data_IF_805884882330
#
_entry.id   IF_805884882330
#
_cell.length_a   1.000
_cell.length_b   1.000
_cell.length_c   1.000
_cell.angle_alpha   90.00
_cell.angle_beta   90.00
_cell.angle_gamma   90.00
#
_symmetry.space_group_name_H-M   'P 1'
#
loop_
_entity.id
_entity.type
_entity.pdbx_description
1 polymer ?
#
# COMPACT_ATOMS: atom_id res chain seq x y z
N UNK A 1 24.20 8.61 -14.63
CA UNK A 1 22.68 8.85 -14.36
C UNK A 1 21.79 7.29 -14.16
N UNK A 2 21.86 6.57 -15.11
CA UNK A 2 21.21 5.54 -15.33
C UNK A 2 21.62 4.81 -13.66
N UNK A 3 22.62 4.49 -13.56
CA UNK A 3 22.66 3.49 -12.03
C UNK A 3 22.45 4.68 -11.02
N UNK A 4 22.10 5.80 -10.82
CA UNK A 4 21.55 6.11 -9.76
C UNK A 4 19.74 6.18 -9.52
N UNK A 5 19.66 6.38 -11.20
CA UNK A 5 17.76 6.02 -11.16
C UNK A 5 18.05 3.80 -10.86
N UNK A 6 18.08 3.60 -11.04
CA UNK A 6 17.98 1.95 -11.17
C UNK A 6 18.43 1.51 -9.65
N UNK A 7 19.40 2.39 -8.49
CA UNK A 7 19.77 2.28 -7.46
C UNK A 7 18.14 2.58 -6.56
N UNK A 8 17.61 3.91 -7.06
CA UNK A 8 16.51 4.41 -6.45
C UNK A 8 15.28 3.36 -7.06
N UNK A 9 15.30 3.11 -8.23
CA UNK A 9 13.98 2.11 -7.93
C UNK A 9 14.51 0.33 -7.64
N UNK A 10 14.73 0.49 -7.24
CA UNK A 10 15.82 -1.10 -6.43
C UNK A 10 15.02 -0.86 -4.88
N UNK A 11 15.56 0.25 -4.14
CA UNK A 11 15.37 0.73 -3.07
C UNK A 11 13.58 1.00 -2.92
N UNK A 12 13.17 1.27 -3.65
CA UNK A 12 11.87 1.57 -3.78
C UNK A 12 10.82 0.23 -3.59
N UNK A 13 11.39 -1.02 -5.12
CA UNK A 13 10.78 -1.61 -4.91
C UNK A 13 10.98 -2.70 -3.26
N UNK A 14 12.17 -2.53 -3.02
CA UNK A 14 12.29 -3.14 -1.72
C UNK A 14 11.61 -2.54 -0.42
N UNK A 15 11.17 -1.49 -0.28
CA UNK A 15 10.56 -0.64 0.88
C UNK A 15 8.63 -1.22 0.41
N UNK A 16 8.79 -1.44 -1.04
CA UNK A 16 6.92 -2.08 -1.31
C UNK A 16 7.05 -3.44 -0.95
N UNK A 17 7.69 -4.20 -1.00
CA UNK A 17 8.14 -5.22 -0.84
C UNK A 17 7.90 -5.37 0.90
N UNK A 18 8.51 -4.59 1.76
CA UNK A 18 8.53 -4.67 3.31
C UNK A 18 7.60 -4.46 3.57
N UNK A 19 6.95 -3.60 3.20
CA UNK A 19 5.41 -2.95 3.32
C UNK A 19 4.22 -3.51 2.94
N UNK A 20 4.58 -4.78 1.87
CA UNK A 20 3.49 -5.86 1.65
C UNK A 20 3.54 -6.68 2.25
N UNK A 21 4.78 -7.52 3.02
CA UNK A 21 4.97 -8.29 4.16
C UNK A 21 4.59 -7.96 4.87
N UNK A 22 4.60 -6.74 5.77
CA UNK A 22 4.19 -6.11 7.17
C UNK A 22 2.45 -6.50 6.92
N UNK A 23 1.46 -6.20 5.71
CA UNK A 23 0.54 -5.99 5.48
C UNK A 23 -0.15 -7.42 6.01
N UNK A 24 0.82 -8.68 5.32
CA UNK A 24 0.46 -10.02 5.21
C UNK A 24 0.55 -10.63 6.47
N UNK A 25 1.75 -10.37 7.33
CA UNK A 25 1.71 -10.87 8.78
C UNK A 25 0.67 -10.11 9.86
N UNK A 26 0.36 -9.05 9.39
CA UNK A 26 -0.88 -8.81 10.36
C UNK A 26 -2.04 -9.01 9.96
N UNK A 27 -2.54 -9.51 8.72
CA UNK A 27 -3.65 -10.22 8.28
C UNK A 27 -3.85 -11.77 8.77
N UNK A 28 -2.59 -11.89 9.15
CA UNK A 28 -2.21 -13.56 9.38
C UNK A 28 -2.38 -14.58 8.29
N UNK A 29 -1.93 -13.67 6.77
CA UNK A 29 -1.94 -14.88 5.66
C UNK A 29 -1.09 -15.96 6.01
N UNK A 30 -1.71 -17.03 5.38
CA UNK A 30 -0.69 -17.86 5.58
C UNK A 30 0.49 -17.85 4.47
N UNK A 31 0.96 -18.59 3.85
CA UNK A 31 2.06 -18.42 2.89
C UNK A 31 1.77 -18.49 1.43
N UNK A 32 0.75 -19.54 1.12
CA UNK A 32 0.32 -19.76 0.28
C UNK A 32 -0.97 -18.86 -0.02
N UNK A 33 -1.44 -18.05 0.79
CA UNK A 33 -2.29 -16.90 0.56
C UNK A 33 -1.37 -15.82 0.38
N UNK A 34 -0.51 -15.16 0.78
CA UNK A 34 0.45 -14.14 0.72
C UNK A 34 1.01 -14.49 -1.13
N UNK A 35 0.84 -15.29 -1.43
CA UNK A 35 1.50 -15.47 -3.16
C UNK A 35 0.16 -15.16 -3.86
N UNK A 36 -0.89 -15.82 -3.23
CA UNK A 36 -2.24 -15.14 -3.99
C UNK A 36 -2.56 -13.62 -4.14
N UNK A 37 -2.47 -13.33 -2.48
CA UNK A 37 -2.02 -12.18 -2.57
C UNK A 37 -1.35 -10.58 -3.57
N UNK A 38 -0.58 -11.35 -3.34
CA UNK A 38 1.08 -10.99 -4.21
C UNK A 38 0.52 -10.47 -5.59
N UNK A 39 -0.02 -11.86 -6.09
CA UNK A 39 -0.33 -11.69 -7.44
C UNK A 39 -1.32 -10.81 -7.95
N UNK A 40 -1.97 -11.09 -7.15
CA UNK A 40 -3.79 -10.34 -7.09
C UNK A 40 -3.18 -8.87 -7.36
N UNK A 41 -2.33 -8.27 -5.92
CA UNK A 41 -1.95 -6.80 -6.07
C UNK A 41 -1.48 -6.53 -7.51
N UNK A 42 -0.19 -7.47 -8.27
CA UNK A 42 0.55 -7.27 -9.57
C UNK A 42 -0.74 -7.34 -10.53
N UNK A 43 -1.96 -7.18 -10.55
CA UNK A 43 -3.12 -7.29 -11.92
C UNK A 43 -3.56 -8.24 -12.45
N UNK A 44 -2.96 -9.81 -11.48
CA UNK A 44 -3.30 -11.14 -12.07
C UNK A 44 -4.71 -11.27 -12.11
N UNK A 45 -5.54 -12.09 -12.71
CA UNK A 45 -6.44 -12.71 -13.08
C UNK A 45 -6.47 -13.82 -12.35
N UNK A 46 -7.44 -14.03 -12.04
CA UNK A 46 -7.87 -15.79 -11.20
C UNK A 46 -7.42 -17.13 -11.91
N UNK A 47 -7.61 -16.91 -13.63
CA UNK A 47 -7.20 -17.35 -14.17
C UNK A 47 -5.71 -17.57 -14.33
N UNK A 48 -5.23 -16.67 -14.29
CA UNK A 48 -3.72 -16.64 -14.84
C UNK A 48 -2.72 -16.79 -13.67
N UNK A 49 -3.33 -16.26 -12.25
CA UNK A 49 -3.08 -16.78 -10.62
C UNK A 49 -2.96 -18.54 -10.73
N UNK A 50 -3.94 -19.21 -11.10
CA UNK A 50 -4.45 -20.45 -11.00
C UNK A 50 -3.11 -21.31 -12.19
N UNK A 51 -3.02 -20.69 -12.81
CA UNK A 51 -2.19 -21.44 -14.04
C UNK A 51 -0.26 -21.13 -13.66
N UNK A 52 0.09 -20.25 -13.43
CA UNK A 52 0.79 -19.80 -12.26
C UNK A 52 0.97 -20.33 -11.17
N UNK A 53 0.06 -21.26 -10.15
CA UNK A 53 0.31 -22.23 -9.05
C UNK A 53 0.38 -23.19 -9.20
N UNK A 54 -0.03 -23.82 -10.51
CA UNK A 54 -0.53 -25.43 -10.70
C UNK A 54 -2.02 -25.65 -10.03
N UNK A 55 -2.90 -24.47 -9.90
CA UNK A 55 -3.80 -24.91 -8.98
C UNK A 55 -4.83 -24.68 -9.47
N UNK A 56 -6.76 -24.91 -8.85
CA UNK A 56 -7.81 -24.84 -9.86
C UNK A 56 -7.87 -23.51 -9.60
N UNK A 57 -8.82 -22.82 -10.23
CA UNK A 57 -9.14 -21.29 -10.26
C UNK A 57 -10.16 -21.46 -9.10
N UNK A 58 -11.18 -22.07 -8.48
CA UNK A 58 -11.73 -22.56 -7.35
C UNK A 58 -10.74 -22.40 -6.12
N UNK A 59 -9.58 -22.93 -6.46
CA UNK A 59 -8.56 -22.67 -5.07
C UNK A 59 -8.42 -21.36 -4.97
N UNK A 60 -7.93 -20.61 -6.23
CA UNK A 60 -7.72 -19.27 -5.84
C UNK A 60 -8.98 -18.47 -5.53
N UNK A 61 -9.96 -18.85 -5.78
CA UNK A 61 -11.22 -18.28 -5.57
C UNK A 61 -11.48 -18.03 -3.72
N UNK A 62 -11.11 -20.03 -3.42
CA UNK A 62 -11.01 -19.60 -1.77
C UNK A 62 -9.83 -18.89 -1.06
N UNK A 63 -9.10 -19.15 -1.51
CA UNK A 63 -7.72 -18.85 -1.06
C UNK A 63 -7.82 -16.51 -1.05
N UNK A 64 -8.83 -16.34 -2.06
CA UNK A 64 -8.69 -14.54 -2.24
C UNK A 64 -10.60 -14.79 -1.00
N UNK A 65 -11.27 -15.28 -1.23
CA UNK A 65 -12.11 -15.11 0.03
C UNK A 65 -11.64 -14.91 1.32
N UNK A 66 -10.43 -16.20 1.81
CA UNK A 66 -9.55 -15.66 3.36
C UNK A 66 -9.29 -14.79 2.87
N UNK A 67 -8.33 -13.75 2.17
CA UNK A 67 -7.51 -12.95 2.14
C UNK A 67 -8.45 -11.82 2.33
N UNK A 68 -9.68 -11.53 1.72
CA UNK A 68 -10.00 -10.28 1.91
C UNK A 68 -11.34 -9.92 3.88
N UNK A 69 -11.43 -11.31 3.71
CA UNK A 69 -12.25 -11.78 5.38
C UNK A 69 -10.89 -11.63 6.44
N UNK A 70 -9.73 -11.67 6.63
CA UNK A 70 -8.51 -11.33 6.86
C UNK A 70 -7.81 -10.23 6.92
N UNK A 71 -8.31 -9.44 6.12
CA UNK A 71 -7.43 -8.23 5.43
C UNK A 71 -8.98 -7.18 6.03
N UNK A 72 -10.04 -8.01 6.21
CA UNK A 72 -11.17 -6.97 6.52
C UNK A 72 -12.04 -5.75 5.51
N UNK A 73 -11.44 -6.47 4.02
CA UNK A 73 -11.89 -5.87 2.89
C UNK A 73 -13.12 -6.66 2.16
N UNK A 74 -13.43 -5.81 1.40
CA UNK A 74 -14.83 -6.64 0.14
C UNK A 74 -14.37 -6.93 -0.35
N UNK A 75 -12.67 -6.71 -1.45
CA UNK A 75 -12.18 -7.58 -2.22
C UNK A 75 -11.10 -6.81 -3.12
N UNK A 76 -10.81 -6.97 -4.14
CA UNK A 76 -9.51 -6.48 -4.65
C UNK A 76 -9.35 -5.60 -4.62
N UNK A 77 -10.65 -4.47 -5.12
CA UNK A 77 -9.92 -2.26 -4.79
C UNK A 77 -9.87 -1.88 -3.84
N UNK A 78 -9.97 -2.61 -2.60
CA UNK A 78 -9.70 -2.29 -1.18
C UNK A 78 -8.93 -2.91 -0.70
N UNK A 79 -8.49 -3.80 -0.94
CA UNK A 79 -7.46 -4.75 -0.96
C UNK A 79 -5.62 -3.96 -1.28
N UNK A 80 -6.05 -3.28 -2.71
CA UNK A 80 -5.34 -2.59 -3.43
C UNK A 80 -5.07 -1.28 -2.82
N UNK A 81 -6.24 -0.73 -2.32
CA UNK A 81 -6.07 0.96 -1.46
C UNK A 81 -5.38 0.54 -0.19
N UNK A 82 -6.07 -0.26 0.82
CA UNK A 82 -4.77 -0.38 1.75
C UNK A 82 -3.11 0.17 1.89
N UNK A 83 -2.98 -0.26 0.90
CA UNK A 83 -1.55 -0.91 -0.09
C UNK A 83 -1.07 1.07 -0.49
N UNK A 84 -1.62 0.97 -1.27
CA UNK A 84 -1.43 2.84 -1.81
C UNK A 84 -1.93 3.41 -0.91
N UNK A 85 -2.87 3.44 -0.22
CA UNK A 85 -2.83 4.78 0.87
C UNK A 85 -1.83 4.66 1.88
N UNK A 86 -0.55 3.76 2.40
CA UNK A 86 0.10 3.58 2.93
C UNK A 86 1.71 4.24 2.02
N UNK A 87 1.60 3.84 1.20
CA UNK A 87 2.63 4.28 0.20
C UNK A 87 2.52 5.48 -0.08
N UNK A 88 1.11 6.43 -0.05
CA UNK A 88 1.02 7.62 -0.94
C UNK A 88 1.27 8.54 0.62
N UNK A 89 0.73 8.11 2.14
CA UNK A 89 1.15 8.42 3.54
C UNK A 89 2.91 8.95 3.24
N UNK A 90 3.81 7.88 2.91
CA UNK A 90 5.04 8.32 2.83
C UNK A 90 5.31 9.79 1.53
N UNK A 91 4.43 9.95 0.78
CA UNK A 91 4.80 10.45 -0.51
C UNK A 91 3.99 11.56 -0.98
N UNK A 92 2.99 11.68 -0.20
CA UNK A 92 2.29 13.33 -0.14
C UNK A 92 2.37 14.04 1.00
N UNK A 93 3.09 15.27 1.43
CA UNK A 93 2.67 15.96 2.37
C UNK A 93 1.52 15.84 2.74
N UNK A 94 1.14 15.36 4.02
CA UNK A 94 -0.42 15.42 4.54
C UNK A 94 -0.92 16.73 4.85
N UNK A 95 -2.49 17.08 4.64
CA UNK A 95 -2.90 18.46 4.60
C UNK A 95 -2.07 19.21 5.25
N UNK A 96 -1.47 20.21 5.65
CA UNK A 96 -0.51 21.11 6.13
C UNK A 96 -2.02 21.28 7.34
N UNK A 97 -1.96 21.23 8.58
CA UNK A 97 -2.91 22.07 9.52
C UNK A 97 -2.45 22.89 9.17
N UNK A 98 -3.62 24.06 8.57
CA UNK A 98 -3.52 25.33 7.95
C UNK A 98 -3.89 26.38 9.17
N UNK A 99 -4.25 25.59 10.30
CA UNK A 99 -4.95 25.98 11.50
C UNK A 99 -4.15 26.54 12.72
N UNK A 100 -2.67 25.85 12.46
CA UNK A 100 -1.45 26.11 13.11
C UNK A 100 -0.88 27.28 12.85
N UNK A 101 -0.93 27.20 11.25
CA UNK A 101 0.09 28.66 10.69
C UNK A 101 -0.86 29.95 10.84
N UNK A 102 -1.79 30.11 10.59
CA UNK A 102 -2.48 31.37 10.91
C UNK A 102 -2.33 31.60 12.43
N UNK A 103 -2.31 30.67 13.75
CA UNK A 103 -2.40 31.47 14.51
C UNK A 103 -0.90 32.21 14.88
N UNK A 104 0.57 31.87 14.31
CA UNK A 104 1.56 31.72 14.42
C UNK A 104 1.44 33.35 13.63
N UNK A 105 1.13 33.79 11.85
CA UNK A 105 1.35 35.18 11.51
C UNK A 105 0.66 35.88 12.32
N UNK A 106 -0.54 36.03 12.80
CA UNK A 106 -1.00 37.02 13.84
C UNK A 106 -0.06 38.23 14.53
N UNK A 107 0.74 37.39 15.60
CA UNK A 107 1.52 37.62 16.16
C UNK A 107 2.46 38.30 15.89
N UNK A 108 2.88 38.72 14.38
CA UNK A 108 4.31 38.86 14.22
C UNK A 108 3.84 40.66 13.43
N UNK A 109 2.76 41.01 13.26
CA UNK A 109 2.04 42.12 12.54
C UNK A 109 1.45 43.27 13.40
N UNK A 110 1.64 43.04 14.95
CA UNK A 110 1.49 43.90 16.27
C UNK A 110 2.81 44.30 16.48
N UNK A 111 3.65 45.52 15.76
CA UNK A 111 4.66 46.50 15.98
C UNK A 111 5.05 47.11 14.84
N UNK A 112 4.74 48.01 14.66
CA UNK A 112 5.54 49.64 14.70
C UNK A 112 4.29 50.28 13.83
N UNK A 113 3.63 51.44 14.67
CA UNK A 113 3.59 53.09 14.50
C UNK A 113 4.35 53.61 15.45
N UNK A 114 5.68 54.23 15.20
CA UNK A 114 6.19 55.41 15.86
C UNK A 114 6.46 55.98 14.71
#
# INVERSE_FOLDING_TARGET
RQARADRALSAASGALHDLMEGYFADWGLTASEADVATFTIKGFTIAEVAAMRGSAEATVKTHLNAIYRKAGVAGRAQLVSHLIEDLMRGALPGPKDTRADVAGARAQNSGTVA
#
